data_IF_750401476556
#
_entry.id   IF_750401476556
#
_cell.length_a   1.000
_cell.length_b   1.000
_cell.length_c   1.000
_cell.angle_alpha   90.00
_cell.angle_beta   90.00
_cell.angle_gamma   90.00
#
_symmetry.space_group_name_H-M   'P 1'
#
loop_
_entity.id
_entity.type
_entity.pdbx_description
1 polymer ?
#
# COMPACT_ATOMS: atom_id res chain seq x y z
N UNK A 1 -40.54 25.05 -21.49
CA UNK A 1 -42.23 25.26 -21.29
C UNK A 1 -43.35 24.37 -21.26
N UNK A 2 -43.44 23.65 -22.34
CA UNK A 2 -44.13 22.48 -23.11
C UNK A 2 -43.65 21.73 -21.88
N UNK A 3 -43.10 20.78 -21.84
CA UNK A 3 -42.56 19.93 -20.85
C UNK A 3 -43.61 20.29 -19.65
N UNK A 4 -42.93 21.29 -18.86
CA UNK A 4 -43.49 21.76 -17.70
C UNK A 4 -45.45 21.77 -18.10
N UNK A 5 -45.62 22.42 -19.12
CA UNK A 5 -46.91 22.04 -19.76
C UNK A 5 -47.50 20.50 -19.47
N UNK A 6 -47.39 19.65 -19.84
CA UNK A 6 -47.43 18.37 -20.15
C UNK A 6 -47.79 17.62 -18.51
N UNK A 7 -46.54 18.30 -17.79
CA UNK A 7 -46.51 17.68 -16.76
C UNK A 7 -47.80 18.15 -15.92
N UNK A 8 -48.01 19.55 -16.08
CA UNK A 8 -48.99 20.04 -15.29
C UNK A 8 -50.61 19.15 -16.06
N UNK A 9 -50.25 18.99 -17.73
CA UNK A 9 -51.48 18.05 -17.95
C UNK A 9 -51.80 16.80 -17.32
N UNK A 10 -50.92 16.24 -17.27
CA UNK A 10 -50.79 14.58 -16.34
C UNK A 10 -51.36 14.98 -14.74
N UNK A 11 -50.64 15.34 -14.46
CA UNK A 11 -51.42 16.06 -12.97
C UNK A 11 -52.49 16.47 -12.79
N UNK A 12 -52.88 17.25 -13.70
CA UNK A 12 -54.09 17.47 -14.05
C UNK A 12 -55.06 16.48 -14.07
N UNK A 13 -54.77 15.31 -14.90
CA UNK A 13 -55.36 13.96 -14.95
C UNK A 13 -55.61 12.86 -13.95
N UNK A 14 -54.65 13.18 -12.91
CA UNK A 14 -54.23 12.79 -11.88
C UNK A 14 -55.05 12.44 -10.70
N UNK A 15 -56.00 11.66 -10.28
CA UNK A 15 -56.59 11.47 -9.33
C UNK A 15 -56.07 11.80 -8.19
N UNK A 16 -56.40 12.68 -6.49
CA UNK A 16 -55.79 12.80 -5.30
C UNK A 16 -55.52 11.36 -5.08
N UNK A 17 -56.15 10.26 -5.33
CA UNK A 17 -55.37 8.96 -4.85
C UNK A 17 -54.11 8.50 -5.49
N UNK A 18 -53.89 8.85 -6.71
CA UNK A 18 -52.34 8.46 -7.26
C UNK A 18 -51.47 9.16 -6.97
N UNK A 19 -51.77 10.57 -6.93
CA UNK A 19 -50.87 11.34 -6.30
C UNK A 19 -50.20 11.11 -5.04
N UNK A 20 -51.50 10.42 -4.05
CA UNK A 20 -50.93 10.62 -2.94
C UNK A 20 -50.23 9.14 -3.17
N UNK A 21 -50.63 8.57 -3.81
CA UNK A 21 -49.64 6.60 -4.23
C UNK A 21 -48.83 6.77 -4.38
N UNK A 22 -48.64 8.21 -5.62
CA UNK A 22 -46.95 8.26 -6.19
C UNK A 22 -45.57 9.06 -5.32
N UNK A 23 -46.49 9.69 -4.29
CA UNK A 23 -45.62 10.75 -3.02
C UNK A 23 -45.30 9.42 -2.13
N UNK A 24 -46.22 8.67 -2.06
CA UNK A 24 -45.89 7.11 -0.84
C UNK A 24 -44.24 6.73 -1.74
N UNK A 25 -44.48 6.47 -2.91
CA UNK A 25 -43.71 5.63 -3.59
C UNK A 25 -42.36 6.27 -3.97
N UNK A 26 -42.41 8.04 -3.91
CA UNK A 26 -41.15 8.59 -4.38
C UNK A 26 -40.49 8.90 -2.93
N UNK A 27 -41.45 9.03 -1.73
CA UNK A 27 -40.78 9.22 -0.14
C UNK A 27 -40.29 7.94 -0.32
N UNK A 28 -40.68 6.74 -0.39
CA UNK A 28 -40.07 5.61 0.32
C UNK A 28 -38.76 4.98 -1.08
N UNK A 29 -38.63 5.62 -2.36
CA UNK A 29 -37.45 5.58 -2.83
C UNK A 29 -36.55 6.43 -2.19
N UNK A 30 -36.85 7.57 -1.88
CA UNK A 30 -35.83 8.65 -1.95
C UNK A 30 -35.12 8.39 -0.05
N UNK A 31 -36.34 7.36 0.59
CA UNK A 31 -35.83 6.67 2.36
C UNK A 31 -34.87 6.20 2.30
N UNK A 32 -34.93 5.01 0.70
CA UNK A 32 -34.32 3.79 0.43
C UNK A 32 -32.89 4.37 -0.30
N UNK A 33 -32.74 5.18 -1.18
CA UNK A 33 -31.68 6.27 -1.34
C UNK A 33 -30.65 7.04 -0.46
N UNK A 34 -31.73 7.02 0.58
CA UNK A 34 -31.00 8.02 1.43
C UNK A 34 -29.88 6.86 2.48
N UNK A 35 -31.17 6.41 2.52
CA UNK A 35 -30.48 5.07 3.83
C UNK A 35 -29.47 4.17 2.71
N UNK A 36 -29.04 4.09 1.73
CA UNK A 36 -28.45 3.65 0.78
C UNK A 36 -27.25 4.40 1.02
N UNK A 37 -27.11 5.51 0.38
CA UNK A 37 -26.22 6.27 0.89
C UNK A 37 -25.40 6.55 2.11
N UNK A 38 -26.12 6.65 3.12
CA UNK A 38 -25.81 6.15 4.44
C UNK A 38 -25.19 5.21 4.69
N UNK A 39 -25.26 3.86 3.97
CA UNK A 39 -24.81 2.75 4.41
C UNK A 39 -23.61 2.80 3.65
N UNK A 40 -23.32 3.43 2.92
CA UNK A 40 -22.13 3.38 1.66
C UNK A 40 -21.01 3.74 2.29
N UNK A 41 -21.62 5.02 2.96
CA UNK A 41 -20.63 6.04 3.45
C UNK A 41 -20.13 5.62 4.82
N UNK A 42 -21.31 5.07 5.42
CA UNK A 42 -20.82 4.20 6.46
C UNK A 42 -19.74 2.88 6.64
N UNK A 43 -19.99 2.66 5.36
CA UNK A 43 -19.21 0.99 5.17
C UNK A 43 -17.63 1.65 4.45
N UNK A 44 -18.14 2.66 3.93
CA UNK A 44 -16.38 3.03 3.51
C UNK A 44 -15.69 3.89 4.29
N UNK A 45 -16.28 4.89 5.63
CA UNK A 45 -15.68 5.21 6.58
C UNK A 45 -14.92 4.13 7.27
N UNK A 46 -15.99 2.71 7.68
CA UNK A 46 -15.68 1.59 8.39
C UNK A 46 -14.29 0.92 7.82
N UNK A 47 -14.11 0.91 6.40
CA UNK A 47 -13.07 0.27 5.41
C UNK A 47 -12.05 1.23 5.90
N UNK A 48 -12.28 2.37 5.96
CA UNK A 48 -11.24 3.35 5.55
C UNK A 48 -10.53 3.58 7.39
N UNK A 49 -11.21 3.39 7.60
CA UNK A 49 -10.65 3.05 9.48
C UNK A 49 -10.39 1.31 9.82
N UNK A 50 -10.71 0.78 9.55
CA UNK A 50 -9.88 -0.72 9.30
C UNK A 50 -8.72 -0.79 8.63
N UNK A 51 -8.78 -0.02 7.54
CA UNK A 51 -7.02 -0.43 6.75
C UNK A 51 -6.31 0.48 7.06
N UNK A 52 -6.29 1.64 7.87
CA UNK A 52 -5.81 2.49 9.03
C UNK A 52 -4.85 1.56 10.07
N UNK A 53 -6.06 0.88 10.60
CA UNK A 53 -5.34 -0.03 11.76
C UNK A 53 -4.31 -0.84 11.05
N UNK A 54 -4.99 -1.64 9.96
CA UNK A 54 -4.10 -2.84 9.68
C UNK A 54 -2.59 -2.43 9.27
N UNK A 55 -2.25 -0.94 8.47
CA UNK A 55 -1.33 -0.12 8.31
C UNK A 55 -0.35 0.13 9.48
N UNK A 56 -1.56 1.06 11.19
CA UNK A 56 -0.80 1.03 12.19
C UNK A 56 -0.24 -0.37 12.68
N UNK A 57 -0.91 -1.68 12.82
CA UNK A 57 0.01 -2.52 13.20
C UNK A 57 0.85 -2.76 12.33
N UNK A 58 0.76 -2.88 10.86
CA UNK A 58 2.35 -3.48 10.26
C UNK A 58 3.18 -2.59 10.47
N UNK A 59 2.93 -1.08 11.05
CA UNK A 59 4.42 -0.17 11.44
C UNK A 59 4.76 -0.36 12.60
N UNK A 60 3.88 -1.13 13.57
CA UNK A 60 4.22 -1.25 15.33
C UNK A 60 5.16 -2.82 14.50
N UNK A 61 4.60 -3.86 13.99
CA UNK A 61 5.18 -5.45 13.73
C UNK A 61 6.66 -4.90 12.86
N UNK A 62 6.74 -4.11 12.16
CA UNK A 62 8.43 -3.35 11.49
C UNK A 62 8.75 -3.19 12.95
N UNK A 63 8.59 -2.18 13.25
CA UNK A 63 9.66 -1.89 14.69
C UNK A 63 9.95 -2.86 15.48
N UNK A 64 9.00 -3.37 15.95
CA UNK A 64 9.12 -4.61 17.01
C UNK A 64 10.47 -5.81 16.38
N UNK A 65 10.06 -5.85 15.12
CA UNK A 65 10.85 -6.84 14.59
C UNK A 65 12.70 -6.05 14.18
N UNK A 66 12.43 -4.89 13.80
CA UNK A 66 13.90 -4.12 14.34
C UNK A 66 14.69 -3.93 15.68
N UNK A 67 13.62 -4.16 16.31
CA UNK A 67 14.06 -4.11 18.17
C UNK A 67 14.62 -5.48 18.06
N UNK A 68 13.85 -6.34 18.11
CA UNK A 68 14.31 -7.88 18.27
C UNK A 68 15.50 -8.17 17.29
N UNK A 69 15.60 -7.47 15.61
CA UNK A 69 17.01 -7.86 15.13
C UNK A 69 18.07 -7.24 15.89
N UNK A 70 18.18 -5.99 16.87
CA UNK A 70 19.21 -4.89 17.33
C UNK A 70 19.67 -6.35 18.83
N UNK A 71 18.72 -6.41 19.29
CA UNK A 71 18.61 -7.46 20.55
C UNK A 71 19.41 -8.78 20.20
N UNK A 72 18.89 -9.49 19.08
CA UNK A 72 19.54 -10.38 18.69
C UNK A 72 21.13 -10.36 18.00
N UNK A 73 21.63 -9.43 17.26
CA UNK A 73 22.72 -9.26 17.44
C UNK A 73 23.63 -8.55 18.55
N UNK A 74 23.09 -7.73 19.19
CA UNK A 74 24.24 -7.61 20.49
C UNK A 74 23.88 -9.03 21.64
N UNK A 75 23.12 -9.89 21.78
CA UNK A 75 22.75 -11.23 22.12
C UNK A 75 24.06 -11.92 21.65
N UNK A 76 23.82 -11.69 20.33
CA UNK A 76 24.86 -12.65 19.32
C UNK A 76 26.50 -12.23 19.83
N UNK A 77 26.57 -11.14 19.82
CA UNK A 77 28.59 -10.47 20.40
C UNK A 77 28.49 -11.08 21.68
N UNK A 78 27.96 -10.62 22.68
CA UNK A 78 27.96 -11.42 24.19
C UNK A 78 27.71 -12.69 24.10
N UNK A 79 27.20 -13.83 23.24
CA UNK A 79 27.62 -14.99 23.56
C UNK A 79 28.96 -15.12 22.38
N UNK A 80 29.16 -14.48 21.56
CA UNK A 80 30.69 -15.09 20.90
C UNK A 80 32.11 -14.37 22.07
N UNK A 81 31.66 -13.30 22.27
CA UNK A 81 32.76 -13.11 23.52
C UNK A 81 32.92 -13.88 24.57
N UNK A 82 31.43 -14.34 24.88
CA UNK A 82 31.82 -15.65 25.93
C UNK A 82 32.36 -16.70 25.94
N UNK A 83 32.29 -16.98 24.69
CA UNK A 83 32.87 -18.53 24.03
C UNK A 83 34.21 -17.90 23.91
N UNK A 84 34.78 -16.72 23.66
CA UNK A 84 36.20 -16.94 23.29
C UNK A 84 36.89 -16.19 24.81
N UNK A 85 36.29 -16.12 25.98
CA UNK A 85 36.51 -15.93 26.91
C UNK A 85 36.64 -17.31 27.55
N UNK A 86 35.64 -18.12 27.72
CA UNK A 86 35.75 -19.16 27.55
C UNK A 86 36.89 -20.14 27.56
N UNK A 87 36.95 -20.11 25.89
CA UNK A 87 38.41 -21.03 25.45
C UNK A 87 39.30 -20.21 25.97
N UNK A 88 39.45 -19.04 26.08
CA UNK A 88 41.13 -18.18 26.75
C UNK A 88 41.31 -19.05 28.11
N UNK A 89 39.77 -19.29 29.04
CA UNK A 89 40.31 -19.62 30.81
C UNK A 89 40.53 -21.07 30.24
N UNK A 90 40.01 -21.90 29.45
CA UNK A 90 40.48 -23.48 29.55
C UNK A 90 41.56 -23.37 28.73
N UNK A 91 42.26 -22.49 27.98
CA UNK A 91 44.04 -22.42 27.67
C UNK A 91 44.35 -22.16 28.59
N UNK A 92 44.41 -21.31 29.59
CA UNK A 92 45.52 -20.80 31.21
C UNK A 92 45.17 -22.09 31.49
N UNK A 93 44.06 -22.92 32.21
CA UNK A 93 44.05 -23.53 33.07
C UNK A 93 44.71 -24.99 32.64
N UNK A 94 44.75 -25.48 31.19
CA UNK A 94 45.50 -26.37 30.18
C UNK A 94 47.12 -26.07 30.84
N UNK A 95 47.80 -24.82 30.14
CA UNK A 95 48.67 -24.25 30.70
C UNK A 95 49.30 -24.03 32.33
N UNK A 96 48.28 -23.80 32.89
CA UNK A 96 48.67 -24.30 34.26
C UNK A 96 49.22 -25.40 34.75
N UNK A 97 48.18 -26.61 34.03
CA UNK A 97 48.08 -27.97 34.44
C UNK A 97 49.93 -28.67 33.80
N UNK A 98 50.05 -28.22 32.84
CA UNK A 98 51.21 -28.51 32.04
C UNK A 98 52.18 -28.13 32.57
N UNK A 99 52.43 -26.60 33.37
CA UNK A 99 53.76 -26.37 34.09
C UNK A 99 54.18 -26.97 35.75
N UNK A 100 53.41 -27.67 35.80
CA UNK A 100 53.49 -28.47 37.17
C UNK A 100 53.04 -27.39 38.66
N UNK A 101 52.65 -26.43 38.24
CA UNK A 101 52.67 -25.33 39.61
C UNK A 101 51.33 -25.12 39.88
N UNK A 102 50.41 -25.99 39.96
CA UNK A 102 48.96 -25.74 40.35
C UNK A 102 49.04 -26.44 42.11
N UNK A 103 48.52 -25.59 43.05
CA UNK A 103 48.02 -25.63 44.44
C UNK A 103 46.71 -25.98 44.18
N UNK A 104 46.12 -26.59 45.10
CA UNK A 104 45.41 -27.32 44.39
C UNK A 104 43.53 -27.10 44.73
N UNK A 105 43.86 -25.63 45.73
CA UNK A 105 42.64 -25.00 45.46
C UNK A 105 42.80 -24.13 44.48
N UNK A 106 43.96 -23.43 43.80
CA UNK A 106 43.90 -22.18 42.63
C UNK A 106 43.19 -23.12 41.48
N UNK A 107 43.67 -24.53 41.12
CA UNK A 107 42.87 -25.20 40.46
C UNK A 107 41.09 -25.69 40.19
N UNK A 108 41.01 -25.87 41.65
CA UNK A 108 39.56 -25.45 41.87
C UNK A 108 38.51 -24.77 41.47
N UNK A 109 39.56 -23.43 41.95
CA UNK A 109 39.10 -22.19 41.78
C UNK A 109 38.63 -21.71 40.16
N UNK A 110 39.62 -22.19 39.31
CA UNK A 110 39.64 -21.79 37.74
C UNK A 110 38.38 -22.95 37.27
N UNK A 111 38.65 -24.04 38.00
CA UNK A 111 37.12 -25.19 37.54
C UNK A 111 36.10 -24.71 37.65
N UNK A 112 35.83 -23.92 39.01
CA UNK A 112 34.53 -22.99 39.09
C UNK A 112 33.91 -22.25 38.53
N UNK A 113 35.08 -21.18 37.90
CA UNK A 113 35.22 -20.55 37.05
C UNK A 113 34.69 -20.73 35.41
N UNK A 114 35.23 -21.38 35.37
CA UNK A 114 34.61 -22.30 33.58
C UNK A 114 33.48 -22.91 34.04
N UNK A 115 32.78 -23.25 34.85
CA UNK A 115 31.48 -24.18 34.92
C UNK A 115 30.71 -23.05 35.30
N UNK A 116 30.76 -21.81 36.22
CA UNK A 116 29.76 -20.61 36.04
C UNK A 116 30.05 -20.00 34.50
N UNK A 117 31.32 -19.70 33.94
CA UNK A 117 30.85 -19.13 32.34
C UNK A 117 30.14 -20.01 31.42
N UNK A 118 29.96 -21.70 31.41
CA UNK A 118 29.72 -22.43 30.40
C UNK A 118 28.03 -22.59 31.06
N UNK A 119 27.86 -22.12 32.21
CA UNK A 119 26.15 -21.89 32.72
C UNK A 119 25.54 -20.82 32.02
N UNK A 120 26.72 -19.72 32.23
CA UNK A 120 25.94 -17.96 31.91
C UNK A 120 26.05 -18.36 30.38
N UNK A 121 27.04 -19.41 29.20
CA UNK A 121 27.46 -19.35 28.09
C UNK A 121 25.63 -20.18 27.62
N UNK A 122 25.04 -20.88 28.36
CA UNK A 122 24.23 -21.61 28.44
C UNK A 122 22.85 -21.03 28.14
N UNK A 123 22.74 -20.22 29.57
CA UNK A 123 21.44 -19.16 29.68
C UNK A 123 21.42 -18.13 28.56
N UNK A 124 22.48 -17.70 27.94
CA UNK A 124 22.77 -16.37 27.08
C UNK A 124 22.27 -17.37 25.81
N UNK A 125 22.64 -18.32 24.93
CA UNK A 125 22.19 -19.38 24.32
C UNK A 125 20.48 -19.86 23.89
N UNK A 126 19.94 -20.08 24.92
CA UNK A 126 18.74 -19.98 25.17
C UNK A 126 17.93 -18.67 25.25
N UNK A 127 18.57 -17.64 25.59
CA UNK A 127 17.72 -16.42 25.36
C UNK A 127 17.99 -16.15 23.87
N UNK A 128 19.02 -16.50 22.99
CA UNK A 128 19.22 -15.86 21.70
C UNK A 128 18.17 -16.59 20.86
N UNK A 129 18.10 -18.37 21.14
CA UNK A 129 16.80 -19.26 20.85
C UNK A 129 15.67 -18.22 21.37
N UNK A 130 14.86 -17.76 22.05
CA UNK A 130 13.74 -17.17 22.06
C UNK A 130 13.71 -15.89 20.97
N UNK A 131 14.53 -15.10 21.16
CA UNK A 131 14.48 -14.07 20.30
C UNK A 131 14.44 -14.32 18.97
N UNK A 132 15.07 -15.48 18.60
CA UNK A 132 14.98 -15.92 16.89
C UNK A 132 13.47 -16.97 17.17
N UNK A 133 12.92 -17.48 18.00
CA UNK A 133 11.04 -17.46 17.96
C UNK A 133 10.72 -16.59 17.78
N UNK A 134 10.96 -15.30 18.70
CA UNK A 134 9.85 -14.27 18.78
C UNK A 134 10.58 -13.37 17.13
N UNK A 135 11.18 -13.71 16.56
CA UNK A 135 11.52 -13.44 15.59
C UNK A 135 10.76 -13.67 13.95
N UNK A 136 10.69 -14.98 14.26
CA UNK A 136 10.06 -15.69 12.93
C UNK A 136 8.60 -15.74 13.09
N UNK A 137 7.94 -14.96 14.93
CA UNK A 137 6.42 -15.35 14.99
C UNK A 137 5.98 -13.73 14.36
N UNK A 138 6.66 -12.79 14.67
CA UNK A 138 6.79 -11.66 13.89
C UNK A 138 6.66 -11.46 12.36
N UNK A 139 7.27 -12.39 11.89
CA UNK A 139 7.37 -12.06 10.66
C UNK A 139 6.29 -12.67 10.30
N UNK A 140 5.67 -14.07 10.92
CA UNK A 140 4.60 -14.77 10.32
C UNK A 140 3.50 -13.77 10.16
N UNK A 141 3.22 -12.84 11.64
CA UNK A 141 2.33 -11.65 11.71
C UNK A 141 2.17 -10.81 10.76
N UNK A 142 3.42 -10.45 10.26
CA UNK A 142 3.30 -9.57 8.95
C UNK A 142 3.16 -10.37 7.90
N UNK A 143 3.19 -11.16 7.73
CA UNK A 143 2.81 -12.08 6.62
C UNK A 143 1.09 -12.25 6.58
N UNK A 144 0.54 -12.39 7.29
CA UNK A 144 -1.09 -12.38 7.64
C UNK A 144 -1.11 -11.62 7.80
N UNK A 145 -1.24 -10.14 8.32
CA UNK A 145 -1.52 -8.81 7.91
C UNK A 145 -1.16 -8.10 6.52
N UNK A 146 -0.70 -8.52 6.07
CA UNK A 146 -0.42 -8.14 4.09
C UNK A 146 -1.31 -8.63 3.75
N UNK A 147 -1.68 -10.20 4.16
CA UNK A 147 -2.63 -10.84 3.45
C UNK A 147 -3.88 -10.47 3.64
N UNK A 148 -4.62 -9.97 4.45
CA UNK A 148 -5.44 -9.23 5.09
C UNK A 148 -5.63 -8.22 4.31
N UNK A 149 -4.90 -7.52 3.90
CA UNK A 149 -4.66 -5.80 3.42
C UNK A 149 -5.35 -6.15 2.06
N UNK A 150 -4.35 -7.23 1.45
CA UNK A 150 -4.41 -7.39 0.37
C UNK A 150 -6.08 -7.86 0.20
N UNK A 151 -6.58 -8.58 0.81
CA UNK A 151 -7.98 -9.14 0.37
C UNK A 151 -9.29 -8.17 0.89
N UNK A 152 -8.81 -6.89 1.75
CA UNK A 152 -9.61 -6.02 1.63
C UNK A 152 -9.81 -5.18 0.45
N UNK A 153 -8.57 -5.08 -0.14
CA UNK A 153 -8.29 -4.09 -1.56
C UNK A 153 -8.62 -5.06 -2.51
N UNK A 154 -8.91 -5.94 -2.64
CA UNK A 154 -9.32 -6.73 -3.47
C UNK A 154 -10.78 -6.93 -3.68
N UNK A 155 -11.28 -6.98 -2.63
CA UNK A 155 -13.25 -6.59 -2.25
C UNK A 155 -13.43 -5.02 -2.61
N UNK A 156 -12.48 -3.78 -2.11
CA UNK A 156 -13.34 -2.55 -2.89
C UNK A 156 -13.14 -2.89 -4.47
N UNK A 157 -12.04 -3.41 -4.92
CA UNK A 157 -12.15 -3.31 -6.85
C UNK A 157 -13.08 -4.01 -7.25
N UNK A 158 -13.31 -5.24 -6.39
CA UNK A 158 -14.79 -5.93 -7.00
C UNK A 158 -15.43 -5.00 -6.86
N UNK A 159 -16.48 -4.19 -5.80
CA UNK A 159 -17.43 -3.64 -5.77
C UNK A 159 -17.74 -2.64 -6.96
N UNK A 160 -16.70 -2.11 -6.98
CA UNK A 160 -16.16 -0.57 -7.86
C UNK A 160 -16.94 -0.98 -9.05
N UNK A 161 -16.24 -2.07 -9.39
CA UNK A 161 -16.89 -2.68 -10.80
C UNK A 161 -18.08 -3.80 -10.78
N UNK A 162 -18.60 -3.77 -9.79
CA UNK A 162 -19.86 -4.18 -9.67
C UNK A 162 -20.48 -2.90 -9.96
N UNK A 163 -20.24 -2.28 -9.29
CA UNK A 163 -21.25 -0.93 -9.24
C UNK A 163 -21.38 -0.32 -10.56
N UNK A 164 -20.27 -0.71 -11.38
CA UNK A 164 -19.99 -0.14 -12.66
C UNK A 164 -20.97 -0.85 -13.87
N UNK A 165 -20.92 -1.89 -13.42
CA UNK A 165 -21.85 -3.12 -14.49
C UNK A 165 -23.44 -2.70 -13.93
N UNK A 166 -23.58 -2.35 -12.83
CA UNK A 166 -25.33 -2.52 -12.34
C UNK A 166 -25.84 -1.03 -12.65
N UNK A 167 -24.56 0.24 -13.32
CA UNK A 167 -25.00 1.46 -13.34
C UNK A 167 -24.86 0.79 -14.99
N UNK A 168 -24.32 0.24 -15.90
CA UNK A 168 -24.72 0.02 -17.45
C UNK A 168 -25.50 -0.45 -18.01
N UNK A 169 -25.87 -1.54 -16.86
CA UNK A 169 -27.38 -2.42 -16.95
C UNK A 169 -28.48 -1.78 -16.95
N UNK A 170 -28.30 -0.97 -15.74
CA UNK A 170 -29.86 -0.02 -15.33
C UNK A 170 -29.68 0.95 -16.64
N UNK A 171 -28.75 1.57 -17.56
CA UNK A 171 -28.78 2.19 -18.50
C UNK A 171 -29.02 1.91 -19.59
N UNK A 172 -29.02 0.53 -20.16
CA UNK A 172 -29.28 -0.07 -21.01
C UNK A 172 -30.70 -0.51 -20.95
N UNK A 173 -31.50 -1.09 -19.78
CA UNK A 173 -32.77 -1.26 -19.52
C UNK A 173 -33.70 0.17 -19.94
N UNK A 174 -33.12 1.11 -18.80
CA UNK A 174 -33.75 2.40 -19.49
C UNK A 174 -34.01 2.98 -21.74
N UNK A 175 -32.54 2.27 -21.38
CA UNK A 175 -32.96 2.85 -22.95
C UNK A 175 -33.70 2.19 -23.84
N UNK A 176 -33.88 0.54 -23.52
CA UNK A 176 -35.17 -0.10 -24.18
C UNK A 176 -36.20 0.39 -23.77
N UNK A 177 -36.91 0.49 -22.64
CA UNK A 177 -37.99 1.10 -21.94
C UNK A 177 -38.72 1.92 -23.15
N UNK A 178 -37.42 3.46 -22.88
CA UNK A 178 -37.84 4.52 -23.86
C UNK A 178 -37.84 4.72 -25.14
N UNK A 179 -36.85 3.40 -25.42
CA UNK A 179 -37.38 2.83 -27.11
C UNK A 179 -38.50 2.43 -27.28
N UNK A 180 -39.09 1.29 -26.25
CA UNK A 180 -40.31 0.67 -26.27
C UNK A 180 -41.64 1.40 -26.81
N UNK A 181 -41.60 2.68 -25.08
CA UNK A 181 -42.49 3.48 -25.48
C UNK A 181 -43.05 4.70 -26.38
N UNK A 182 -41.76 4.98 -26.92
CA UNK A 182 -41.38 5.94 -28.60
C UNK A 182 -42.32 5.02 -29.61
N UNK A 183 -41.92 3.97 -29.62
CA UNK A 183 -42.46 3.12 -30.50
C UNK A 183 -43.75 2.89 -30.35
N UNK A 184 -44.90 2.32 -29.78
CA UNK A 184 -46.15 2.49 -28.93
C UNK A 184 -46.41 3.13 -28.83
N UNK A 185 -46.00 5.31 -28.63
CA UNK A 185 -46.85 6.03 -28.71
C UNK A 185 -46.95 6.64 -30.11
N UNK A 186 -46.09 6.18 -31.22
CA UNK A 186 -45.90 6.38 -32.73
C UNK A 186 -47.00 5.66 -33.00
N UNK A 187 -47.01 4.42 -33.04
CA UNK A 187 -48.19 3.23 -33.59
C UNK A 187 -49.40 4.13 -33.16
N UNK A 188 -49.38 4.63 -31.98
CA UNK A 188 -50.85 5.35 -31.73
C UNK A 188 -51.19 6.56 -32.76
N UNK A 189 -50.43 7.50 -32.80
CA UNK A 189 -50.47 8.50 -33.88
C UNK A 189 -50.65 8.31 -34.55
N UNK A 190 -49.89 7.12 -35.65
CA UNK A 190 -50.50 6.36 -36.90
C UNK A 190 -51.96 6.22 -37.39
N UNK A 191 -51.88 5.20 -35.72
CA UNK A 191 -53.57 4.71 -35.71
C UNK A 191 -54.57 5.82 -35.96
N UNK A 192 -54.41 7.17 -35.15
CA UNK A 192 -55.03 7.68 -34.84
C UNK A 192 -54.91 8.73 -36.31
N UNK A 193 -53.88 8.63 -36.55
CA UNK A 193 -53.67 9.54 -38.04
C UNK A 193 -54.55 8.76 -39.36
N UNK A 194 -54.30 7.30 -38.77
CA UNK A 194 -55.09 6.53 -39.86
C UNK A 194 -56.93 6.66 -40.13
N UNK A 195 -57.48 6.82 -39.00
CA UNK A 195 -58.79 7.27 -38.82
C UNK A 195 -59.57 7.96 -38.55
N UNK A 196 -58.53 9.18 -38.87
CA UNK A 196 -58.76 10.79 -39.25
C UNK A 196 -58.77 10.63 -40.64
N UNK A 197 -58.21 10.06 -41.60
CA UNK A 197 -57.90 9.96 -43.02
C UNK A 197 -59.29 9.35 -43.56
N UNK A 198 -59.34 8.07 -42.73
CA UNK A 198 -60.81 7.45 -43.03
C UNK A 198 -62.02 8.13 -42.85
N UNK A 199 -62.31 8.97 -41.91
CA UNK A 199 -63.52 9.69 -42.11
C UNK A 199 -63.31 10.95 -42.60
N UNK A 200 -62.35 11.41 -43.06
CA UNK A 200 -62.34 12.55 -43.87
C UNK A 200 -62.67 12.38 -45.55
N UNK A 201 -62.43 10.57 -45.72
CA UNK A 201 -62.66 10.27 -46.94
C UNK A 201 -64.46 9.98 -46.93
N UNK A 202 -64.79 9.45 -45.93
CA UNK A 202 -66.05 9.34 -45.83
C UNK A 202 -67.00 10.60 -45.66
N UNK A 203 -66.56 11.54 -45.13
CA UNK A 203 -67.14 12.63 -45.16
C UNK A 203 -66.94 13.48 -47.09
N UNK A 204 -66.29 12.78 -47.26
CA UNK A 204 -65.71 13.47 -48.84
C UNK A 204 -66.90 12.85 -49.84
N UNK A 205 -66.79 11.15 -49.74
CA UNK A 205 -67.62 10.80 -50.11
C UNK A 205 -69.72 11.05 -50.03
N UNK A 206 -69.85 11.27 -48.86
CA UNK A 206 -71.16 12.13 -48.58
C UNK A 206 -71.30 13.37 -48.60
N UNK A 207 -70.20 14.06 -49.48
CA UNK A 207 -70.98 15.06 -50.05
C UNK A 207 -71.41 16.03 -48.69
N UNK A 208 -71.04 15.89 -47.31
CA UNK A 208 -71.63 16.71 -46.75
C UNK A 208 -70.41 18.11 -46.04
N UNK A 209 -69.53 18.02 -46.75
CA UNK A 209 -68.71 19.11 -46.19
C UNK A 209 -67.44 19.81 -46.89
N UNK A 210 -67.52 19.01 -47.90
CA UNK A 210 -66.02 19.48 -48.95
C UNK A 210 -66.69 19.40 -49.92
N UNK A 211 -66.42 20.84 -51.16
CA UNK A 211 -66.81 21.62 -52.53
C UNK A 211 -66.02 20.59 -53.29
N UNK A 212 -64.71 19.84 -53.25
CA UNK A 212 -63.73 20.01 -54.46
C UNK A 212 -63.14 18.63 -53.71
N UNK A 213 -62.68 17.08 -54.47
CA UNK A 213 -61.76 16.49 -54.31
C UNK A 213 -60.28 17.09 -54.00
N UNK A 214 -59.63 17.84 -54.45
CA UNK A 214 -58.47 19.12 -54.05
C UNK A 214 -58.98 19.13 -52.21
N UNK A 215 -59.65 19.72 -51.72
CA UNK A 215 -60.07 20.16 -50.78
C UNK A 215 -59.81 18.99 -49.63
N UNK A 216 -60.21 17.66 -50.06
CA UNK A 216 -60.09 16.77 -49.32
C UNK A 216 -58.84 16.18 -49.24
N UNK A 217 -58.18 16.14 -50.31
CA UNK A 217 -56.66 15.57 -50.05
C UNK A 217 -55.74 16.61 -49.75
N UNK A 218 -55.84 18.10 -49.58
CA UNK A 218 -54.95 18.72 -48.35
C UNK A 218 -55.47 18.53 -47.26
N UNK A 219 -56.41 17.96 -46.82
CA UNK A 219 -56.77 17.99 -45.37
C UNK A 219 -56.28 16.54 -44.68
N UNK A 220 -56.41 15.63 -45.97
CA UNK A 220 -55.22 14.55 -45.45
C UNK A 220 -53.64 14.32 -45.33
N UNK A 221 -53.33 15.78 -46.14
CA UNK A 221 -51.95 15.78 -45.96
C UNK A 221 -51.72 16.69 -44.92
N UNK A 222 -52.42 17.73 -44.55
CA UNK A 222 -52.41 18.23 -43.07
C UNK A 222 -52.39 17.32 -42.22
N UNK A 223 -53.51 16.27 -42.01
CA UNK A 223 -53.43 15.34 -40.90
C UNK A 223 -52.23 14.86 -40.62
N UNK A 224 -51.35 14.26 -42.11
CA UNK A 224 -50.16 13.29 -42.31
C UNK A 224 -49.02 14.83 -41.61
N UNK A 225 -49.08 15.64 -41.60
CA UNK A 225 -48.09 16.58 -41.01
C UNK A 225 -48.28 16.75 -39.69
N UNK A 226 -49.51 16.88 -39.30
CA UNK A 226 -49.76 17.23 -37.81
C UNK A 226 -49.40 15.56 -37.23
N UNK A 227 -49.35 14.30 -37.70
CA UNK A 227 -49.24 12.95 -37.08
C UNK A 227 -47.29 13.67 -37.09
N UNK A 228 -46.65 13.25 -38.35
CA UNK A 228 -45.16 13.25 -38.51
C UNK A 228 -44.66 14.82 -37.09
N UNK A 229 -45.11 15.43 -37.49
CA UNK A 229 -44.55 16.77 -36.27
C UNK A 229 -44.78 16.47 -35.02
N UNK A 230 -45.75 15.31 -34.41
CA UNK A 230 -46.31 15.05 -33.23
C UNK A 230 -45.14 13.75 -32.61
N UNK A 231 -44.99 12.74 -33.65
CA UNK A 231 -43.82 11.98 -33.83
C UNK A 231 -42.76 12.39 -33.47
N UNK A 232 -42.30 13.57 -34.55
CA UNK A 232 -41.39 14.17 -34.31
C UNK A 232 -40.64 15.09 -32.80
N UNK A 233 -41.66 15.56 -32.55
CA UNK A 233 -41.68 16.18 -30.96
C UNK A 233 -41.69 15.04 -29.76
N UNK A 234 -41.85 14.11 -29.68
CA UNK A 234 -41.62 13.34 -28.78
C UNK A 234 -40.18 12.14 -28.77
N UNK A 235 -39.60 12.41 -30.28
CA UNK A 235 -38.51 11.94 -30.64
C UNK A 235 -37.37 13.07 -30.08
N UNK A 236 -37.65 14.31 -30.24
CA UNK A 236 -36.70 15.32 -29.93
C UNK A 236 -37.04 15.22 -28.36
N UNK A 237 -38.30 15.44 -27.62
CA UNK A 237 -37.89 15.16 -26.27
C UNK A 237 -37.16 14.17 -25.53
N UNK A 238 -37.35 12.89 -26.30
CA UNK A 238 -36.44 12.04 -25.56
C UNK A 238 -35.20 11.82 -26.10
N UNK A 239 -34.68 12.48 -26.80
CA UNK A 239 -33.58 12.82 -26.99
C UNK A 239 -33.03 13.98 -25.88
N UNK A 240 -33.34 15.09 -25.78
CA UNK A 240 -33.22 16.04 -24.97
C UNK A 240 -33.47 15.35 -23.27
N UNK A 241 -33.75 14.42 -22.96
CA UNK A 241 -33.88 13.93 -21.42
C UNK A 241 -33.05 13.10 -21.85
N UNK A 242 -32.32 11.82 -22.82
CA UNK A 242 -30.95 11.45 -22.68
C UNK A 242 -29.92 12.10 -22.41
N UNK A 243 -29.85 13.64 -23.14
CA UNK A 243 -29.05 14.39 -23.61
C UNK A 243 -28.66 14.55 -22.02
N UNK A 244 -29.69 15.17 -21.11
CA UNK A 244 -29.54 16.12 -19.70
C UNK A 244 -29.20 15.02 -19.10
N UNK A 245 -29.35 13.52 -18.59
CA UNK A 245 -28.82 12.77 -18.07
C UNK A 245 -27.19 12.48 -18.59
N UNK A 246 -27.25 11.75 -19.63
CA UNK A 246 -25.07 11.93 -20.25
C UNK A 246 -24.66 13.00 -20.09
N UNK A 247 -25.03 14.12 -19.84
CA UNK A 247 -24.30 15.54 -19.19
C UNK A 247 -24.33 15.52 -17.64
N UNK A 248 -25.18 15.07 -17.15
CA UNK A 248 -25.08 14.60 -15.75
C UNK A 248 -24.36 13.40 -15.14
N UNK A 249 -24.28 12.57 -16.01
CA UNK A 249 -23.52 11.11 -15.88
C UNK A 249 -21.90 11.26 -16.18
N UNK A 250 -21.97 12.50 -17.04
CA UNK A 250 -20.35 12.51 -17.82
C UNK A 250 -19.40 13.70 -16.59
N UNK A 251 -20.69 15.03 -15.84
CA UNK A 251 -20.03 15.52 -14.83
C UNK A 251 -19.88 14.45 -13.89
N UNK A 252 -20.64 13.52 -13.33
CA UNK A 252 -20.40 12.84 -12.11
C UNK A 252 -19.18 12.01 -12.61
N UNK A 253 -18.96 11.01 -14.03
CA UNK A 253 -17.32 10.74 -14.31
C UNK A 253 -16.31 11.38 -14.09
N UNK A 254 -16.34 13.07 -14.63
CA UNK A 254 -15.39 13.90 -14.16
C UNK A 254 -14.72 14.32 -12.72
N UNK A 255 -16.00 14.26 -11.84
CA UNK A 255 -15.89 14.95 -10.69
C UNK A 255 -14.94 13.17 -9.81
N UNK A 256 -15.41 12.13 -10.24
CA UNK A 256 -14.61 10.74 -9.51
C UNK A 256 -13.30 10.59 -10.33
N UNK A 257 -13.21 10.99 -11.65
CA UNK A 257 -11.96 10.97 -12.14
C UNK A 257 -10.90 12.24 -11.53
N UNK A 258 -11.58 13.06 -11.00
CA UNK A 258 -10.58 14.43 -10.21
C UNK A 258 -9.84 13.91 -9.05
N UNK A 259 -11.34 13.65 -8.57
CA UNK A 259 -11.08 12.70 -6.90
C UNK A 259 -10.05 11.87 -6.82
N UNK A 260 -9.90 10.51 -7.95
CA UNK A 260 -9.25 9.63 -7.96
C UNK A 260 -7.45 10.22 -8.85
N UNK A 261 -7.72 10.91 -9.84
CA UNK A 261 -5.95 11.98 -9.70
C UNK A 261 -5.64 12.50 -8.62
N UNK A 262 -6.21 13.15 -7.68
CA UNK A 262 -5.92 13.93 -6.27
C UNK A 262 -4.94 12.47 -5.70
N UNK A 263 -6.16 11.72 -5.69
CA UNK A 263 -5.71 10.86 -4.74
C UNK A 263 -4.46 10.00 -5.23
N UNK A 264 -4.59 9.54 -6.16
CA UNK A 264 -3.16 9.19 -6.62
C UNK A 264 -1.60 10.04 -6.33
N UNK A 265 -1.94 11.35 -6.52
CA UNK A 265 -1.47 12.75 -6.68
C UNK A 265 -0.72 11.92 -5.37
N UNK A 266 -1.44 12.12 -4.01
CA UNK A 266 -1.10 11.70 -3.17
C UNK A 266 -0.18 10.90 -2.65
N UNK A 267 -0.93 9.86 -3.08
CA UNK A 267 -0.31 7.91 -2.95
C UNK A 267 1.17 8.17 -3.79
N UNK A 268 1.32 9.08 -4.94
CA UNK A 268 2.80 9.25 -5.16
C UNK A 268 3.70 10.39 -4.41
N UNK A 269 2.89 11.02 -3.55
CA UNK A 269 4.19 12.13 -3.15
C UNK A 269 4.33 11.17 -1.91
N UNK A 270 3.76 10.51 -0.86
CA UNK A 270 3.97 9.28 0.03
C UNK A 270 5.07 8.09 -0.50
N UNK A 271 4.91 7.75 -1.65
CA UNK A 271 5.75 7.16 -1.77
C UNK A 271 6.88 7.36 -2.25
N UNK A 272 7.10 8.74 -2.69
CA UNK A 272 8.49 9.50 -2.52
C UNK A 272 8.84 10.12 -1.16
N UNK A 273 8.06 10.32 -0.14
CA UNK A 273 8.39 10.17 1.00
C UNK A 273 9.30 9.12 1.48
N UNK A 274 8.08 8.21 1.40
CA UNK A 274 8.78 7.07 1.92
C UNK A 274 10.24 6.36 1.51
N UNK A 275 10.46 6.39 -0.04
CA UNK A 275 11.56 6.29 -0.73
C UNK A 275 12.92 7.34 -0.27
N UNK A 276 12.76 8.53 -0.07
CA UNK A 276 13.71 9.44 0.79
C UNK A 276 13.76 8.99 2.29
N UNK A 277 12.66 8.73 2.96
CA UNK A 277 13.04 8.14 3.91
C UNK A 277 14.26 7.07 4.44
N UNK A 278 13.92 5.89 3.35
CA UNK A 278 14.58 4.52 3.56
C UNK A 278 15.98 4.82 2.97
N UNK A 279 15.90 5.77 1.89
CA UNK A 279 17.39 6.50 1.52
C UNK A 279 18.13 7.53 2.42
N UNK A 280 17.84 8.50 2.90
CA UNK A 280 18.82 8.73 4.02
C UNK A 280 19.04 8.11 5.21
N UNK A 281 18.21 6.78 5.74
CA UNK A 281 18.58 6.12 7.17
C UNK A 281 19.50 5.22 5.84
N UNK A 282 19.75 4.58 4.98
CA UNK A 282 20.42 3.74 4.34
C UNK A 282 22.33 4.74 4.25
N UNK A 283 21.75 5.70 4.14
CA UNK A 283 23.17 7.06 3.47
C UNK A 283 23.86 6.89 5.24
N UNK A 284 22.64 6.97 6.00
CA UNK A 284 23.34 7.81 7.44
C UNK A 284 23.84 6.51 7.92
N UNK A 285 23.72 5.12 7.97
CA UNK A 285 23.87 3.71 8.08
C UNK A 285 25.70 3.34 7.23
N UNK A 286 25.36 3.76 6.04
CA UNK A 286 26.50 3.42 5.54
C UNK A 286 27.58 4.49 6.01
N UNK A 287 27.29 5.59 6.03
CA UNK A 287 28.44 6.82 6.75
C UNK A 287 29.04 6.40 7.88
N UNK A 288 28.04 6.05 8.56
CA UNK A 288 28.17 5.54 10.63
C UNK A 288 29.70 4.31 10.13
N UNK A 289 28.90 3.62 9.10
CA UNK A 289 29.85 2.42 9.26
C UNK A 289 31.30 2.83 8.44
N UNK A 290 31.22 3.82 7.30
CA UNK A 290 33.08 3.86 7.55
C UNK A 290 33.50 5.02 8.18
N UNK A 291 32.82 5.81 8.56
CA UNK A 291 33.24 6.23 10.45
C UNK A 291 34.13 5.21 11.45
N UNK A 292 33.57 4.40 11.46
CA UNK A 292 33.56 3.22 12.59
C UNK A 292 34.72 2.78 11.85
N UNK A 293 34.83 2.40 10.83
CA UNK A 293 35.85 1.62 9.91
C UNK A 293 37.42 2.53 10.12
N UNK A 294 37.37 3.83 9.43
CA UNK A 294 38.07 5.09 10.27
C UNK A 294 38.71 5.30 11.64
N UNK A 295 37.89 5.11 12.30
CA UNK A 295 37.90 5.24 13.72
C UNK A 295 38.84 4.33 14.10
N UNK A 296 38.41 2.61 13.77
CA UNK A 296 38.89 1.35 14.28
C UNK A 296 40.56 1.52 13.67
N UNK A 297 40.86 1.94 12.24
CA UNK A 297 42.26 2.03 11.41
C UNK A 297 42.85 2.68 12.20
N UNK A 298 42.46 4.38 12.63
CA UNK A 298 43.77 5.13 13.21
C UNK A 298 43.77 4.56 14.67
N UNK A 299 42.96 3.44 15.05
CA UNK A 299 43.68 2.96 16.26
C UNK A 299 44.21 2.02 16.55
N UNK A 300 44.16 0.88 15.60
CA UNK A 300 45.34 0.60 14.68
C UNK A 300 46.46 1.04 14.44
N UNK A 301 46.60 2.15 13.49
CA UNK A 301 47.66 3.00 13.39
C UNK A 301 48.30 3.27 14.68
N UNK A 302 47.55 4.06 15.36
CA UNK A 302 48.35 4.48 16.86
C UNK A 302 48.85 3.48 17.99
N UNK A 303 48.65 1.90 17.87
CA UNK A 303 48.63 0.81 18.43
C UNK A 303 49.72 0.04 18.05
N UNK A 304 49.96 0.17 16.64
CA UNK A 304 51.19 -0.40 15.97
C UNK A 304 52.63 0.83 15.95
N UNK A 305 52.04 2.12 16.33
CA UNK A 305 53.10 3.36 16.45
C UNK A 305 53.83 3.25 17.72
N UNK A 306 52.90 3.20 18.82
CA UNK A 306 52.88 2.70 20.22
C UNK A 306 54.17 1.58 19.88
N UNK A 307 53.55 0.57 19.91
CA UNK A 307 54.40 -1.15 19.93
C UNK A 307 55.87 -0.88 18.79
N UNK A 308 55.61 -0.18 17.64
CA UNK A 308 56.73 -0.07 16.94
C UNK A 308 57.96 0.97 17.76
N UNK A 309 57.69 2.12 18.55
CA UNK A 309 58.52 2.73 19.54
C UNK A 309 58.77 1.69 20.58
N UNK A 310 58.32 1.20 21.45
CA UNK A 310 59.15 0.12 22.11
C UNK A 310 59.60 -0.98 21.68
N UNK A 311 59.48 -1.58 20.68
CA UNK A 311 59.96 -2.30 19.94
C UNK A 311 61.27 -1.89 19.65
N UNK A 312 61.60 -0.48 19.23
CA UNK A 312 62.64 0.32 18.39
C UNK A 312 63.54 0.78 19.64
N UNK A 313 63.28 1.06 20.93
CA UNK A 313 64.07 1.39 22.26
C UNK A 313 64.33 -0.17 22.96
N UNK A 314 63.92 -1.48 22.92
CA UNK A 314 64.13 -2.47 23.40
C UNK A 314 65.77 -3.05 22.39
N UNK A 315 65.39 -2.70 20.88
CA UNK A 315 66.32 -3.01 19.83
C UNK A 315 67.57 -1.81 20.63
N UNK A 316 67.16 -0.57 20.97
CA UNK A 316 68.58 0.21 21.30
C UNK A 316 68.84 -0.08 22.48
N UNK A 317 68.36 -0.64 23.00
CA UNK A 317 68.65 -0.87 24.49
C UNK A 317 69.86 -2.09 24.12
N UNK A 318 69.39 -3.23 23.66
CA UNK A 318 70.08 -4.86 23.05
C UNK A 318 71.32 -4.43 22.55
N UNK A 319 71.20 -3.10 21.71
CA UNK A 319 72.49 -3.06 21.04
C UNK A 319 73.49 -2.33 22.19
N UNK A 320 72.97 -1.64 22.97
CA UNK A 320 74.00 -1.42 24.05
C UNK A 320 74.48 -2.58 24.66
N UNK A 321 73.55 -3.56 25.51
CA UNK A 321 74.39 -4.08 26.08
C UNK A 321 75.23 -5.07 25.62
N UNK A 322 74.86 -5.34 23.90
CA UNK A 322 75.43 -5.89 23.25
C UNK A 322 77.24 -5.39 23.30
N UNK A 323 77.26 -4.24 23.19
CA UNK A 323 78.70 -3.62 23.11
C UNK A 323 79.04 -3.46 24.00
N UNK A 324 78.61 -3.07 25.12
CA UNK A 324 79.23 -3.81 26.78
C UNK A 324 79.60 -4.55 27.03
N UNK A 325 78.64 -5.62 26.57
CA UNK A 325 79.67 -7.18 26.53
C UNK A 325 80.54 -7.52 25.75
N UNK A 326 80.63 -7.07 24.09
CA UNK A 326 81.81 -6.68 23.21
C UNK A 326 83.08 -6.36 23.87
N UNK A 327 82.45 -4.88 24.83
CA UNK A 327 84.03 -4.01 25.71
C UNK A 327 84.99 -5.20 26.52
N UNK A 328 83.72 -5.93 27.30
CA UNK A 328 83.94 -6.51 28.46
C UNK A 328 85.01 -8.02 28.10
N UNK A 329 84.32 -8.77 27.17
CA UNK A 329 85.00 -9.84 26.27
C UNK A 329 86.51 -9.13 25.85
N UNK A 330 86.68 -7.93 24.96
CA UNK A 330 87.84 -7.44 24.83
C UNK A 330 88.72 -6.64 25.66
N UNK A 331 88.12 -5.97 26.91
CA UNK A 331 89.37 -6.21 28.07
C UNK A 331 89.63 -7.63 28.73
N UNK A 332 88.66 -8.48 28.85
CA UNK A 332 89.45 -9.65 29.04
C UNK A 332 90.25 -10.70 27.89
N UNK A 333 90.56 -10.15 27.18
CA UNK A 333 91.85 -10.69 26.28
C UNK A 333 91.26 -11.88 25.09
N UNK A 334 89.98 -12.21 25.12
CA UNK A 334 89.00 -13.22 23.98
C UNK A 334 88.91 -12.17 23.04
N UNK A 335 89.60 -12.16 21.57
CA UNK A 335 88.82 -11.62 20.56
C UNK A 335 88.08 -12.45 20.06
N UNK A 336 87.16 -12.12 19.70
CA UNK A 336 86.17 -12.86 18.73
C UNK A 336 86.88 -12.32 17.19
N UNK A 337 87.65 -12.58 16.44
CA UNK A 337 87.93 -12.18 15.34
C UNK A 337 86.68 -13.15 14.41
N UNK A 338 85.65 -11.61 13.87
CA UNK A 338 85.16 -12.18 13.23
C UNK A 338 85.37 -12.08 11.59
N UNK A 339 84.05 -12.88 10.81
CA UNK A 339 83.45 -12.30 9.56
C UNK A 339 82.31 -12.89 9.20
N UNK A 340 81.41 -11.77 8.94
CA UNK A 340 80.73 -11.82 8.03
C UNK A 340 79.29 -12.87 7.50
N UNK A 341 78.38 -12.44 7.74
CA UNK A 341 77.30 -12.97 7.18
C UNK A 341 75.80 -11.78 7.64
N UNK A 342 75.71 -11.28 6.55
CA UNK A 342 74.62 -10.29 6.31
C UNK A 342 74.59 -10.04 4.78
N UNK A 343 73.95 -11.03 4.18
CA UNK A 343 73.56 -10.80 2.85
C UNK A 343 72.48 -12.10 2.72
N UNK A 344 70.82 -11.57 3.02
CA UNK A 344 69.71 -11.81 2.04
C UNK A 344 68.17 -11.42 3.03
#
# INVERSE_FOLDING_TARGET
MEEKVRELQVAKRQTWGEKERLSHIYEEERRINLANKGILGWVFDSIKKENKEIQEKLALLRKEKDQLMIEYKERRRIVDEMKDELQNKITEYSKLVESGKNKEEESKHKVSEIQEMKDRLKQENDNLKKIKHQLKENQEKQKVEKEEAKSQTSFLKGNTELRQRLQSEQRERYEKDNAATLVEEADRIKMESDQEKADLQLKGAEGTVYSTEQGVALEMEIVELKAERSVMSLKIQALENEKKRQQSDLELAYKQHKEETEIQQLQNFQTFRNYRAVFEEQKSAIEQRYRSLLEEAIQDAVFLSATNQDLMFENQQLKQDMAEIKDKLTMSGLRLDSPDVLAT
#
